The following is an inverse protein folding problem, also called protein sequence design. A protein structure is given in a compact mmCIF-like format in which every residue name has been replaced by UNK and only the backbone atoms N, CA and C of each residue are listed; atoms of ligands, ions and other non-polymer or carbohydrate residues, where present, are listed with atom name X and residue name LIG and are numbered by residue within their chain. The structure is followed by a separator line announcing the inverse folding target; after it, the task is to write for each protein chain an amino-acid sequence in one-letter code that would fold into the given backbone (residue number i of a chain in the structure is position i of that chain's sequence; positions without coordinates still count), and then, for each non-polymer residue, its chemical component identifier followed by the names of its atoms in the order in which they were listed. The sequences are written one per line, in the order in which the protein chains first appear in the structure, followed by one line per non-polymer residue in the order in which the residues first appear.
data_IF_355109598905
#
_entry.id   IF_355109598905
#
_cell.length_a   1.000
_cell.length_b   1.000
_cell.length_c   1.000
_cell.angle_alpha   90.00
_cell.angle_beta   90.00
_cell.angle_gamma   90.00
#
_symmetry.space_group_name_H-M   'P 1'
#
loop_
_entity.id
_entity.type
_entity.pdbx_description
1 polymer ?
#
# COMPACT_ATOMS: atom_id res chain seq x y z
N UNK A 1 5.22 -17.01 -32.15
CA UNK A 1 5.28 -16.49 -33.01
C UNK A 1 5.26 -14.78 -32.14
N UNK A 2 6.57 -14.34 -31.78
CA UNK A 2 7.13 -13.26 -30.49
C UNK A 2 6.12 -11.87 -31.47
N UNK A 3 5.11 -11.45 -31.02
CA UNK A 3 4.95 -10.12 -31.86
C UNK A 3 6.43 -9.18 -31.07
N UNK A 4 6.87 -8.48 -32.37
CA UNK A 4 7.84 -7.82 -31.89
C UNK A 4 7.03 -6.05 -31.00
N UNK A 5 7.74 -6.14 -30.39
CA UNK A 5 7.46 -5.11 -29.17
C UNK A 5 7.43 -4.04 -30.07
N UNK A 6 6.08 -3.34 -30.12
CA UNK A 6 5.73 -2.04 -30.16
C UNK A 6 6.17 -1.26 -29.06
N UNK A 7 7.49 -0.41 -29.37
CA UNK A 7 7.52 0.27 -28.24
C UNK A 7 6.62 1.05 -28.43
N UNK A 8 6.86 1.09 -26.50
CA UNK A 8 5.24 1.91 -25.94
C UNK A 8 5.54 3.09 -26.30
N UNK A 9 4.88 3.84 -26.34
CA UNK A 9 4.90 5.93 -26.28
C UNK A 9 5.51 6.29 -25.42
N UNK A 10 6.03 7.11 -25.26
CA UNK A 10 5.99 8.05 -24.16
C UNK A 10 4.88 8.37 -23.01
N UNK A 11 3.36 8.85 -24.01
CA UNK A 11 2.25 9.30 -23.55
C UNK A 11 1.88 7.93 -22.58
N UNK A 12 1.99 6.66 -22.93
CA UNK A 12 1.71 5.76 -22.17
C UNK A 12 2.13 5.49 -21.10
N UNK A 13 3.28 5.58 -20.92
CA UNK A 13 4.61 5.52 -19.92
C UNK A 13 4.28 6.55 -18.77
N UNK A 14 4.33 8.16 -19.39
CA UNK A 14 3.47 9.29 -18.21
C UNK A 14 2.21 8.61 -17.89
N UNK A 15 1.08 8.02 -18.72
CA UNK A 15 0.06 7.26 -18.11
C UNK A 15 -0.03 6.58 -16.95
N UNK A 16 0.73 5.99 -17.25
CA UNK A 16 1.32 4.59 -15.70
C UNK A 16 1.99 5.29 -14.87
N UNK A 17 2.66 6.17 -14.58
CA UNK A 17 2.96 7.30 -13.66
C UNK A 17 2.36 8.43 -13.00
N UNK A 18 1.25 8.68 -14.14
CA UNK A 18 -0.08 9.49 -12.97
C UNK A 18 -0.61 8.64 -12.19
N UNK A 19 -1.09 7.54 -12.68
CA UNK A 19 -1.61 6.93 -11.73
C UNK A 19 -1.62 5.82 -10.53
N UNK A 20 -0.03 6.08 -10.23
CA UNK A 20 0.53 6.10 -9.20
C UNK A 20 0.49 7.11 -8.60
N UNK A 21 0.81 8.35 -8.74
CA UNK A 21 -0.05 9.98 -8.64
C UNK A 21 -1.54 10.32 -8.01
N UNK A 22 -2.07 9.41 -8.95
CA UNK A 22 -3.55 9.65 -8.85
C UNK A 22 -4.36 8.87 -7.36
N UNK A 23 -3.67 7.84 -7.40
CA UNK A 23 -4.30 7.05 -6.23
C UNK A 23 -3.43 7.08 -4.82
N UNK A 24 -2.35 7.41 -5.04
CA UNK A 24 -1.27 7.73 -3.81
C UNK A 24 -2.14 8.62 -2.13
N UNK A 25 -2.69 9.32 -2.40
CA UNK A 25 -3.32 10.53 -1.43
C UNK A 25 -4.18 9.75 -0.59
N UNK A 26 -5.21 8.67 -1.69
CA UNK A 26 -6.07 7.56 -1.11
C UNK A 26 -5.31 6.66 0.43
N UNK A 27 -3.95 6.12 -0.06
CA UNK A 27 -3.59 5.96 0.75
C UNK A 27 -2.95 6.33 2.11
N UNK A 28 -1.61 7.40 1.61
CA UNK A 28 -1.10 8.15 2.48
C UNK A 28 -1.58 9.06 3.17
N UNK A 29 -2.85 9.52 2.98
CA UNK A 29 -3.31 10.78 3.39
C UNK A 29 -4.58 10.10 3.88
N UNK A 30 -5.69 9.55 3.35
CA UNK A 30 -6.98 9.32 3.82
C UNK A 30 -7.00 8.10 4.67
N UNK A 31 -6.28 6.81 4.48
CA UNK A 31 -5.78 5.65 5.45
C UNK A 31 -5.19 5.72 6.14
N UNK A 32 -3.54 6.28 6.11
CA UNK A 32 -2.66 6.20 7.12
C UNK A 32 -2.64 7.66 8.40
N UNK A 33 -2.99 8.85 7.55
CA UNK A 33 -3.77 10.24 8.68
C UNK A 33 -5.00 9.83 9.16
N UNK A 34 -5.94 10.54 8.24
CA UNK A 34 -6.87 10.96 8.33
C UNK A 34 -7.91 10.15 9.15
N UNK A 35 -7.92 8.72 8.48
CA UNK A 35 -8.61 7.95 8.72
C UNK A 35 -8.50 7.29 10.53
N UNK A 36 -7.20 7.49 10.60
CA UNK A 36 -6.74 6.91 11.78
C UNK A 36 -7.57 7.77 12.68
N UNK A 37 -6.94 8.95 12.44
CA UNK A 37 -6.90 9.99 13.30
C UNK A 37 -8.57 10.43 13.84
N UNK A 38 -9.80 9.97 12.45
CA UNK A 38 -11.02 10.40 12.90
C UNK A 38 -12.15 9.70 13.09
N UNK A 39 -11.48 8.09 13.01
CA UNK A 39 -12.65 7.22 12.87
C UNK A 39 -12.91 6.61 14.45
N UNK A 40 -11.78 6.49 15.10
CA UNK A 40 -11.53 5.95 16.68
C UNK A 40 -12.60 7.35 17.42
N UNK A 41 -12.25 8.65 17.26
CA UNK A 41 -12.69 9.95 17.41
C UNK A 41 -14.04 9.85 17.42
N UNK A 42 -14.28 9.45 16.44
CA UNK A 42 -15.90 9.59 15.97
C UNK A 42 -16.62 8.59 16.62
N UNK A 43 -16.58 7.48 16.67
CA UNK A 43 -16.73 6.16 17.38
C UNK A 43 -16.56 6.50 18.59
N UNK A 44 -15.81 6.73 19.53
CA UNK A 44 -15.22 7.09 20.90
C UNK A 44 -16.71 8.13 21.12
N UNK A 45 -16.93 9.20 20.34
CA UNK A 45 -17.80 10.10 20.93
C UNK A 45 -19.68 9.59 20.48
N UNK A 46 -19.74 8.44 19.68
CA UNK A 46 -20.73 7.60 19.65
C UNK A 46 -20.73 6.27 20.65
N UNK A 47 -19.83 6.49 20.82
CA UNK A 47 -19.90 5.38 22.51
C UNK A 47 -20.19 6.44 23.89
N UNK A 48 -19.79 7.66 23.90
CA UNK A 48 -20.27 8.21 25.03
C UNK A 48 -21.64 8.78 24.80
N UNK A 49 -22.31 8.69 23.89
CA UNK A 49 -23.65 9.22 23.65
C UNK A 49 -24.33 7.88 24.08
N UNK A 50 -24.35 6.98 23.70
CA UNK A 50 -24.69 5.78 24.30
C UNK A 50 -24.54 5.26 25.61
N UNK A 51 -25.50 5.79 26.41
CA UNK A 51 -25.26 5.78 28.15
C UNK A 51 -25.80 4.18 28.64
N UNK A 52 -26.54 3.36 27.52
CA UNK A 52 -27.50 2.02 28.00
C UNK A 52 -26.61 1.31 27.92
N UNK A 53 -25.47 1.28 27.07
CA UNK A 53 -24.27 0.43 26.33
C UNK A 53 -23.52 0.70 27.49
N UNK A 54 -22.72 2.10 27.82
CA UNK A 54 -21.54 2.84 28.44
C UNK A 54 -21.69 2.61 29.67
N UNK A 55 -22.49 3.37 30.30
CA UNK A 55 -22.85 4.06 31.40
C UNK A 55 -22.05 5.40 31.28
N UNK A 56 -21.92 6.21 32.79
CA UNK A 56 -20.92 7.04 32.96
C UNK A 56 -19.57 6.87 32.41
N UNK A 57 -19.38 5.99 31.60
CA UNK A 57 -17.52 5.72 31.60
C UNK A 57 -17.33 7.18 30.58
N UNK A 58 -16.07 7.34 30.92
CA UNK A 58 -15.31 8.79 30.13
C UNK A 58 -14.77 8.15 28.89
N UNK A 59 -15.26 7.75 27.68
CA UNK A 59 -15.51 7.45 26.57
C UNK A 59 -14.23 7.87 25.68
N UNK A 60 -14.06 9.18 26.10
CA UNK A 60 -12.77 10.03 25.12
C UNK A 60 -12.02 10.91 26.70
N UNK A 61 -10.91 10.94 26.28
CA UNK A 61 -9.84 12.02 27.09
C UNK A 61 -10.24 13.21 26.96
N UNK A 62 -9.41 14.39 27.40
CA UNK A 62 -9.69 15.43 27.94
C UNK A 62 -9.15 16.03 25.70
N UNK A 63 -8.92 15.39 25.07
CA UNK A 63 -8.14 15.70 24.06
C UNK A 63 -9.11 15.73 22.90
N UNK A 64 -10.40 14.59 23.29
CA UNK A 64 -11.50 13.84 22.41
C UNK A 64 -11.14 12.81 21.89
N UNK A 65 -9.68 12.39 22.07
CA UNK A 65 -9.70 11.52 21.68
C UNK A 65 -10.08 9.94 22.54
N UNK A 66 -10.37 8.82 21.81
CA UNK A 66 -11.11 7.53 22.15
C UNK A 66 -9.94 7.17 23.77
N UNK A 67 -10.38 6.89 24.74
CA UNK A 67 -10.08 7.02 25.83
C UNK A 67 -10.05 5.15 25.81
N UNK A 68 -8.95 4.70 25.91
CA UNK A 68 -8.46 3.10 25.69
C UNK A 68 -8.37 2.44 27.00
N UNK A 69 -8.45 3.37 28.32
CA UNK A 69 -8.44 2.40 29.45
C UNK A 69 -10.02 2.10 29.89
N UNK A 70 -10.99 2.81 30.05
CA UNK A 70 -12.31 2.71 30.06
C UNK A 70 -12.98 2.20 29.07
N UNK A 71 -12.15 1.40 27.42
CA UNK A 71 -13.10 0.52 27.16
C UNK A 71 -14.75 1.01 26.43
N UNK A 72 -14.68 1.64 25.87
CA UNK A 72 -15.94 1.89 25.83
C UNK A 72 -16.57 1.34 24.61
N UNK A 73 -17.93 0.55 24.40
CA UNK A 73 -18.06 0.05 23.24
C UNK A 73 -19.50 0.64 22.18
N UNK A 74 -19.02 0.53 20.74
CA UNK A 74 -20.12 1.18 20.00
C UNK A 74 -20.83 -0.30 19.38
N UNK A 75 -21.51 -0.01 18.71
CA UNK A 75 -22.80 -1.01 17.94
C UNK A 75 -22.12 -1.00 16.46
N UNK A 76 -22.12 -1.66 15.80
CA UNK A 76 -21.73 -1.91 14.60
C UNK A 76 -22.47 -3.27 14.32
N UNK A 77 -24.01 -3.01 13.16
CA UNK A 77 -24.38 -4.57 12.63
C UNK A 77 -24.64 -5.29 13.96
N UNK A 78 -25.08 -5.07 15.07
CA UNK A 78 -25.45 -6.35 16.24
C UNK A 78 -24.40 -6.49 16.90
N UNK A 79 -23.18 -6.53 16.75
CA UNK A 79 -21.50 -6.74 17.34
C UNK A 79 -21.67 -5.47 17.97
N UNK A 80 -20.80 -6.14 19.16
CA UNK A 80 -20.17 -4.56 20.25
C UNK A 80 -18.72 -5.02 20.18
N UNK A 81 -17.73 -3.62 19.61
CA UNK A 81 -16.46 -3.32 19.90
C UNK A 81 -16.15 -2.36 20.39
N UNK A 82 -14.90 -2.29 21.09
CA UNK A 82 -14.17 -1.46 22.00
C UNK A 82 -14.02 -0.13 20.47
N UNK A 83 -14.83 0.84 20.87
CA UNK A 83 -14.55 2.43 20.12
C UNK A 83 -13.19 2.62 19.78
N UNK A 84 -12.11 2.48 20.49
CA UNK A 84 -10.55 2.73 20.40
C UNK A 84 -9.92 1.56 19.08
N UNK A 85 -10.83 0.43 18.82
CA UNK A 85 -10.40 -0.82 18.19
C UNK A 85 -10.82 -0.91 16.98
N UNK A 86 -11.93 0.40 16.73
CA UNK A 86 -12.89 0.61 15.16
C UNK A 86 -11.96 0.78 14.11
N UNK A 87 -10.90 1.18 13.99
CA UNK A 87 -10.21 1.23 12.81
C UNK A 87 -9.61 0.41 12.91
N UNK A 88 -8.58 -0.15 13.62
CA UNK A 88 -7.99 -1.99 13.30
C UNK A 88 -8.73 -2.59 12.77
N UNK A 89 -10.02 -2.92 13.41
CA UNK A 89 -10.63 -4.13 12.96
C UNK A 89 -11.76 -3.87 10.93
N UNK A 90 -11.87 -2.43 11.64
CA UNK A 90 -11.85 -2.06 10.12
C UNK A 90 -10.94 -1.96 9.35
N UNK A 91 -10.00 -1.96 8.80
CA UNK A 91 -8.51 -2.22 8.33
C UNK A 91 -8.45 -3.70 7.91
N UNK A 92 -8.59 -4.38 9.15
CA UNK A 92 -9.10 -6.07 8.93
C UNK A 92 -9.73 -6.81 8.06
N UNK A 93 -11.20 -5.51 8.22
CA UNK A 93 -12.00 -6.56 7.64
C UNK A 93 -11.87 -6.02 5.95
N UNK A 94 -11.16 -4.84 5.71
CA UNK A 94 -11.71 -3.69 4.33
C UNK A 94 -10.42 -5.19 4.04
N UNK A 95 -9.56 -5.05 4.56
CA UNK A 95 -8.23 -6.25 3.82
C UNK A 95 -8.72 -7.63 3.51
N UNK A 96 -9.62 -8.12 4.37
CA UNK A 96 -10.42 -9.32 4.27
C UNK A 96 -10.53 -8.90 2.68
N UNK A 97 -11.92 -8.38 2.57
CA UNK A 97 -12.42 -7.88 1.52
C UNK A 97 -12.10 -7.92 0.15
N UNK A 98 -11.21 -7.26 0.33
CA UNK A 98 -10.17 -6.81 -0.54
C UNK A 98 -9.32 -8.29 -1.57
N UNK A 99 -8.89 -9.00 -0.15
CA UNK A 99 -8.42 -10.34 -0.87
C UNK A 99 -9.49 -11.14 -1.35
N UNK A 100 -10.85 -11.22 -0.77
CA UNK A 100 -11.67 -12.21 -1.91
C UNK A 100 -11.61 -11.30 -3.50
N UNK A 101 -11.68 -10.26 -3.68
CA UNK A 101 -12.25 -9.84 -4.43
C UNK A 101 -10.75 -9.60 -5.49
N UNK A 102 -9.72 -9.26 -5.09
CA UNK A 102 -8.33 -9.53 -6.36
C UNK A 102 -8.59 -10.03 -7.24
N UNK A 103 -8.28 -11.79 -6.65
CA UNK A 103 -8.13 -12.47 -7.75
C UNK A 103 -9.82 -12.45 -8.93
N UNK A 104 -10.92 -11.77 -8.52
CA UNK A 104 -11.44 -11.33 -9.45
C UNK A 104 -11.41 -10.49 -10.39
N UNK A 105 -10.87 -9.28 -10.09
CA UNK A 105 -10.32 -8.03 -10.64
C UNK A 105 -9.40 -8.69 -11.75
N UNK A 106 -8.11 -9.42 -11.33
CA UNK A 106 -6.96 -10.38 -12.08
C UNK A 106 -7.52 -11.40 -13.61
N UNK A 107 -8.81 -11.65 -13.09
CA UNK A 107 -9.30 -12.56 -13.84
C UNK A 107 -10.17 -11.87 -14.76
N UNK A 108 -10.77 -10.87 -14.52
CA UNK A 108 -11.59 -10.36 -15.27
C UNK A 108 -10.21 -9.03 -16.83
N UNK A 109 -9.29 -8.90 -15.90
CA UNK A 109 -8.66 -8.15 -16.11
C UNK A 109 -8.09 -8.59 -17.71
N UNK A 110 -6.89 -9.86 -17.57
CA UNK A 110 -6.75 -10.90 -18.38
C UNK A 110 -7.57 -11.20 -19.26
N UNK A 111 -8.85 -11.45 -19.06
CA UNK A 111 -9.69 -11.64 -20.27
C UNK A 111 -10.16 -10.27 -21.15
N UNK A 112 -10.14 -9.25 -20.05
CA UNK A 112 -10.84 -8.29 -20.93
C UNK A 112 -10.01 -7.54 -22.60
N UNK A 113 -10.48 -7.30 -23.07
CA UNK A 113 -9.77 -6.48 -24.83
C UNK A 113 -9.16 -5.32 -24.24
N UNK A 114 -10.01 -4.82 -22.84
CA UNK A 114 -10.13 -3.18 -22.73
C UNK A 114 -9.70 -3.24 -21.65
N UNK A 115 -8.39 -3.31 -20.81
CA UNK A 115 -7.86 -3.79 -19.34
C UNK A 115 -8.28 -2.25 -18.71
N UNK A 116 -8.37 -1.05 -19.51
CA UNK A 116 -7.65 0.19 -18.70
C UNK A 116 -9.37 0.49 -18.56
N UNK A 117 -10.31 -0.12 -19.41
CA UNK A 117 -11.47 0.30 -18.78
C UNK A 117 -11.94 -0.28 -17.21
N UNK A 118 -11.60 -1.58 -17.06
CA UNK A 118 -11.23 -2.00 -16.04
C UNK A 118 -10.75 -1.60 -14.98
N UNK A 119 -9.77 -0.72 -15.08
CA UNK A 119 -8.88 0.21 -14.28
C UNK A 119 -9.78 1.88 -13.67
N UNK A 120 -9.85 1.61 -14.96
CA UNK A 120 -11.11 3.20 -14.64
C UNK A 120 -12.45 2.64 -13.72
N UNK A 121 -13.14 1.41 -14.47
CA UNK A 121 -14.41 1.08 -13.56
C UNK A 121 -13.79 1.20 -11.62
N UNK A 122 -12.84 0.35 -11.54
CA UNK A 122 -12.44 0.53 -10.05
C UNK A 122 -11.65 1.68 -9.78
N UNK A 123 -10.99 1.95 -10.23
CA UNK A 123 -10.50 3.84 -9.74
C UNK A 123 -10.89 4.65 -9.16
N UNK A 124 -12.66 4.72 -10.35
CA UNK A 124 -13.49 6.03 -10.45
C UNK A 124 -14.62 5.48 -8.77
N UNK A 125 -15.00 4.05 -9.01
CA UNK A 125 -15.61 3.61 -7.66
C UNK A 125 -14.72 3.77 -6.16
N UNK A 126 -13.29 3.83 -6.51
CA UNK A 126 -12.57 3.39 -5.13
C UNK A 126 -12.83 5.06 -4.69
N UNK A 127 -12.59 6.16 -5.66
CA UNK A 127 -12.36 7.95 -5.94
C UNK A 127 -13.65 8.12 -5.27
N UNK A 128 -14.56 7.73 -6.05
CA UNK A 128 -16.18 8.06 -5.50
C UNK A 128 -16.57 8.32 -3.95
N UNK A 129 -16.25 6.44 -3.73
CA UNK A 129 -16.09 6.28 -2.42
C UNK A 129 -15.33 7.08 -1.47
N UNK A 130 -14.23 7.27 -1.45
CA UNK A 130 -13.04 7.79 -0.71
C UNK A 130 -13.73 9.49 -0.49
N UNK A 131 -14.26 9.89 -1.82
CA UNK A 131 -14.34 11.70 -1.30
C UNK A 131 -16.33 11.50 -0.93
N UNK A 132 -16.94 9.71 -0.86
CA UNK A 132 -18.24 10.31 -0.19
C UNK A 132 -17.65 10.35 1.07
N UNK A 133 -16.58 9.56 1.58
CA UNK A 133 -16.22 9.79 3.36
C UNK A 133 -16.63 11.73 3.35
N UNK A 134 -16.48 12.48 2.97
CA UNK A 134 -16.95 13.69 3.25
C UNK A 134 -18.33 13.47 4.08
N UNK A 135 -19.13 12.79 3.56
CA UNK A 135 -20.51 12.93 4.51
C UNK A 135 -20.09 11.68 5.99
N UNK A 136 -19.29 11.53 6.43
CA UNK A 136 -18.68 10.69 7.35
C UNK A 136 -18.66 11.36 8.68
N UNK A 137 -19.64 11.14 9.37
CA UNK A 137 -19.39 12.74 10.40
C UNK A 137 -20.62 11.75 12.12
N UNK A 138 -20.09 12.66 12.69
CA UNK A 138 -21.53 12.25 14.07
C UNK A 138 -21.87 10.62 14.26
N UNK A 139 -22.86 10.64 14.01
CA UNK A 139 -23.48 9.49 14.22
C UNK A 139 -23.86 8.12 12.92
N UNK A 140 -23.03 8.85 11.75
CA UNK A 140 -22.88 8.04 10.99
C UNK A 140 -21.98 7.20 10.78
N UNK A 141 -20.57 6.92 11.40
CA UNK A 141 -19.53 6.34 11.51
C UNK A 141 -20.03 5.27 10.79
N UNK A 142 -21.06 4.30 10.87
CA UNK A 142 -21.12 3.42 10.40
C UNK A 142 -21.00 3.46 8.47
N UNK A 143 -21.15 4.65 7.73
CA UNK A 143 -21.90 4.96 6.24
C UNK A 143 -20.22 5.03 6.13
N UNK A 144 -19.14 5.98 6.41
CA UNK A 144 -17.83 5.78 7.04
C UNK A 144 -17.11 4.69 6.77
N UNK A 145 -17.31 3.19 7.54
CA UNK A 145 -17.17 1.97 7.53
C UNK A 145 -17.41 0.92 6.00
N UNK A 146 -18.61 1.32 5.67
CA UNK A 146 -18.73 1.12 4.11
C UNK A 146 -18.07 1.82 3.07
N UNK A 147 -18.22 2.93 3.32
CA UNK A 147 -17.24 3.65 1.66
C UNK A 147 -15.89 3.37 1.91
N UNK A 148 -15.43 3.11 2.85
CA UNK A 148 -13.82 2.77 3.10
C UNK A 148 -13.87 1.60 2.31
N UNK A 149 -14.87 0.40 2.82
CA UNK A 149 -14.20 -0.82 2.57
C UNK A 149 -14.57 -0.67 1.17
N UNK A 150 -15.85 0.03 0.57
CA UNK A 150 -15.69 0.02 -1.06
C UNK A 150 -14.60 1.14 -1.41
N UNK A 151 -13.77 1.90 -1.33
CA UNK A 151 -12.91 2.33 -1.55
C UNK A 151 -11.34 1.87 -1.50
N UNK A 152 -11.19 0.81 -0.59
CA UNK A 152 -9.95 -0.15 -0.53
C UNK A 152 -10.56 -1.45 -1.77
N UNK A 153 -11.55 -1.61 -1.85
CA UNK A 153 -11.69 -2.69 -2.85
C UNK A 153 -11.34 -1.43 -4.21
N UNK A 154 -12.21 -0.82 -4.30
CA UNK A 154 -11.47 0.23 -5.73
C UNK A 154 -10.22 0.17 -6.04
N UNK A 155 -9.30 0.57 -4.88
CA UNK A 155 -8.32 1.15 -4.70
C UNK A 155 -7.07 -0.58 -5.06
N UNK A 156 -7.34 -1.80 -4.02
CA UNK A 156 -7.01 -2.80 -4.80
C UNK A 156 -7.07 -3.52 -6.00
N UNK A 157 -8.34 -3.08 -6.78
CA UNK A 157 -8.85 -4.09 -7.73
C UNK A 157 -8.23 -2.99 -9.17
N UNK A 158 -7.87 -1.78 -8.66
CA UNK A 158 -7.15 -1.02 -9.72
C UNK A 158 -5.92 -1.16 -9.60
N UNK A 159 -4.91 -1.71 -8.34
CA UNK A 159 -3.55 -1.69 -8.23
C UNK A 159 -2.87 -2.76 -8.72
N UNK A 160 -4.37 -4.06 -9.27
CA UNK A 160 -3.76 -5.11 -9.74
C UNK A 160 -4.14 -5.40 -11.49
N UNK A 161 -4.85 -4.19 -11.85
CA UNK A 161 -5.17 -3.94 -13.56
C UNK A 161 -3.81 -2.93 -13.59
N UNK A 162 -3.71 -1.95 -12.76
CA UNK A 162 -2.56 -0.94 -12.80
C UNK A 162 -1.09 -1.56 -13.13
N UNK A 163 -0.86 -2.63 -11.96
CA UNK A 163 0.31 -3.62 -12.33
C UNK A 163 0.11 -4.60 -13.59
N UNK A 164 -0.20 -4.75 -13.78
CA UNK A 164 -0.38 -5.87 -14.97
C UNK A 164 -0.19 -4.91 -16.17
N UNK A 165 -0.11 -3.56 -16.41
CA UNK A 165 0.19 -2.76 -17.81
C UNK A 165 1.31 -2.50 -17.90
N UNK A 166 2.22 -2.81 -16.77
CA UNK A 166 3.77 -2.72 -16.56
C UNK A 166 4.24 -3.49 -17.86
N UNK A 167 3.93 -4.52 -17.68
CA UNK A 167 4.37 -6.08 -19.06
C UNK A 167 4.16 -5.43 -20.18
N UNK A 168 2.70 -4.72 -20.57
CA UNK A 168 2.80 -4.17 -21.94
C UNK A 168 2.94 -2.71 -22.25
N UNK A 169 3.56 -1.90 -21.68
CA UNK A 169 4.09 -0.85 -21.59
C UNK A 169 5.68 -0.71 -21.53
N UNK A 170 6.42 -1.75 -20.75
CA UNK A 170 7.54 -2.42 -20.54
C UNK A 170 8.43 -3.00 -21.57
N UNK A 171 9.51 -3.27 -22.16
CA UNK A 171 10.20 -3.97 -22.47
C UNK A 171 11.08 -4.75 -21.19
N UNK A 172 11.47 -5.89 -21.09
CA UNK A 172 12.57 -6.66 -19.93
C UNK A 172 13.39 -6.09 -19.71
N UNK A 173 14.58 -4.70 -20.41
CA UNK A 173 15.21 -4.31 -20.09
C UNK A 173 14.57 -2.41 -19.66
N UNK A 174 13.64 -2.21 -19.98
CA UNK A 174 12.98 -0.66 -19.35
C UNK A 174 12.00 -1.07 -18.08
N UNK A 175 11.20 -2.23 -17.61
CA UNK A 175 10.89 -2.69 -16.68
C UNK A 175 11.03 -1.56 -15.15
N UNK A 176 12.27 -1.83 -14.86
CA UNK A 176 12.38 -1.28 -13.91
C UNK A 176 12.51 0.20 -13.41
N UNK A 177 13.40 0.71 -14.71
CA UNK A 177 13.23 1.76 -14.91
C UNK A 177 11.50 2.85 -14.57
N UNK A 178 10.72 1.93 -15.49
CA UNK A 178 9.30 2.43 -15.50
C UNK A 178 9.10 2.28 -14.34
N UNK A 179 9.02 1.29 -13.24
CA UNK A 179 8.34 0.59 -12.20
C UNK A 179 8.98 1.54 -11.17
N UNK A 180 10.31 2.27 -11.17
CA UNK A 180 10.52 3.08 -10.54
C UNK A 180 10.19 4.26 -10.28
N UNK A 181 9.66 4.71 -11.35
CA UNK A 181 9.22 6.31 -11.55
C UNK A 181 7.91 6.55 -11.25
N UNK A 182 7.24 5.09 -11.45
CA UNK A 182 5.92 5.39 -11.19
C UNK A 182 5.90 5.34 -9.72
N UNK A 183 6.24 4.52 -8.98
CA UNK A 183 6.82 4.59 -7.23
C UNK A 183 6.88 5.93 -7.06
N UNK A 184 8.62 6.54 -7.37
CA UNK A 184 8.91 7.55 -7.42
C UNK A 184 7.36 8.64 -7.31
N UNK A 185 6.66 8.83 -8.27
CA UNK A 185 5.62 10.05 -8.82
C UNK A 185 4.43 9.32 -7.58
N UNK A 186 4.14 7.86 -7.30
CA UNK A 186 3.12 7.98 -6.26
C UNK A 186 3.69 8.48 -5.13
N UNK A 187 4.62 8.55 -4.47
CA UNK A 187 5.15 9.28 -3.11
C UNK A 187 5.08 10.73 -3.15
N UNK A 188 5.39 11.25 -4.49
CA UNK A 188 5.76 13.18 -4.74
C UNK A 188 3.98 13.12 -4.75
N UNK A 189 3.70 12.15 -5.58
CA UNK A 189 1.77 12.71 -5.48
C UNK A 189 0.62 12.69 -4.25
N UNK A 190 1.04 11.74 -3.45
CA UNK A 190 0.96 11.62 -1.82
C UNK A 190 1.53 12.30 -1.38
N UNK A 191 2.73 12.53 -1.14
CA UNK A 191 3.45 13.64 -0.35
C UNK A 191 3.22 15.01 -0.33
N UNK A 192 2.48 15.17 -1.91
CA UNK A 192 2.22 16.85 -1.89
C UNK A 192 0.82 17.22 -2.02
N UNK A 193 -0.60 16.23 -2.10
CA UNK A 193 -1.77 15.75 -1.76
C UNK A 193 -1.62 16.04 0.16
N UNK A 194 -0.92 14.96 1.29
CA UNK A 194 -0.92 15.03 2.59
C UNK A 194 -0.34 16.73 2.72
N UNK A 195 0.66 17.07 2.09
CA UNK A 195 1.34 18.47 2.82
C UNK A 195 0.14 19.31 2.72
N UNK A 196 -0.43 19.63 1.58
CA UNK A 196 -1.47 20.64 1.26
C UNK A 196 -3.01 20.53 2.44
N UNK A 197 -3.01 18.81 2.67
CA UNK A 197 -4.40 18.41 3.08
C UNK A 197 -4.30 19.44 4.81
N UNK A 198 -2.33 18.82 5.06
CA UNK A 198 -2.06 18.46 6.22
C UNK A 198 -2.15 20.56 6.77
N UNK A 199 -1.37 21.27 5.97
CA UNK A 199 -1.51 22.65 6.06
C UNK A 199 -2.71 23.26 6.24
N UNK A 200 -4.10 22.86 5.37
CA UNK A 200 -5.44 22.98 5.32
C UNK A 200 -5.64 22.45 7.18
N UNK A 201 -5.09 21.51 7.55
CA UNK A 201 -5.90 20.94 8.40
C UNK A 201 -5.62 21.67 9.76
N UNK A 202 -3.96 22.21 9.85
CA UNK A 202 -3.42 22.47 11.15
C UNK A 202 -3.85 23.95 10.84
N UNK A 203 -3.97 24.87 9.82
CA UNK A 203 -4.60 26.11 10.00
C UNK A 203 -6.07 26.33 9.61
N UNK A 204 -7.11 25.43 10.15
CA UNK A 204 -8.59 25.26 10.10
C UNK A 204 -9.41 26.23 10.53
N UNK A 205 -8.56 26.81 11.50
CA UNK A 205 -9.24 28.07 12.75
C UNK A 205 -8.89 29.62 11.41
N UNK A 206 -8.12 29.88 10.86
CA UNK A 206 -7.50 30.39 10.22
C UNK A 206 -8.78 30.64 8.51
N UNK A 207 -9.33 29.74 8.67
CA UNK A 207 -10.91 29.58 7.20
C UNK A 207 -11.87 29.12 8.03
N UNK A 208 -11.96 29.28 9.23
CA UNK A 208 -13.35 29.41 10.22
C UNK A 208 -13.82 28.13 9.96
N UNK A 209 -13.11 27.02 9.86
CA UNK A 209 -13.63 25.86 9.49
C UNK A 209 -13.06 24.85 11.29
N UNK A 210 -14.41 23.96 11.25
CA UNK A 210 -13.77 23.08 12.60
C UNK A 210 -13.27 22.36 12.26
N UNK A 211 -12.51 21.51 13.28
CA UNK A 211 -11.30 19.98 12.68
C UNK A 211 -12.30 18.92 12.10
N UNK A 212 -13.37 18.41 12.82
CA UNK A 212 -13.94 17.62 12.20
C UNK A 212 -14.43 17.57 10.23
N UNK A 213 -14.90 19.09 10.47
CA UNK A 213 -14.72 19.39 8.69
C UNK A 213 -13.86 19.55 8.25
N UNK A 214 -12.73 19.61 8.17
CA UNK A 214 -11.11 19.57 8.15
C UNK A 214 -11.06 18.43 7.36
N UNK A 215 -10.92 17.55 8.75
CA UNK A 215 -10.76 16.25 8.02
C UNK A 215 -11.97 15.57 6.82
N UNK A 216 -13.37 15.86 6.96
CA UNK A 216 -13.90 15.66 5.85
C UNK A 216 -13.89 16.13 4.55
N UNK A 217 -13.12 17.89 4.52
CA UNK A 217 -12.57 17.96 2.94
C UNK A 217 -11.49 17.00 2.76
N UNK A 218 -10.41 16.92 3.99
CA UNK A 218 -9.61 16.04 3.57
C UNK A 218 -9.74 14.73 2.81
N UNK A 219 -10.67 14.28 2.95
CA UNK A 219 -11.13 12.98 2.39
C UNK A 219 -12.21 13.13 1.00
N UNK A 220 -12.19 13.97 1.05
CA UNK A 220 -13.23 14.75 -0.53
C UNK A 220 -12.35 14.95 -1.12
N UNK A 221 -11.02 16.14 -0.82
CA UNK A 221 -10.06 16.10 -1.79
C UNK A 221 -8.93 15.34 -2.35
N UNK A 222 -8.97 14.25 -1.16
CA UNK A 222 -8.42 13.00 -1.87
C UNK A 222 -9.07 12.08 -2.85
N UNK A 223 -10.41 11.68 -2.96
CA UNK A 223 -11.22 11.51 -3.40
C UNK A 223 -10.82 11.65 -5.15
N UNK A 224 -11.38 13.26 -4.98
CA UNK A 224 -11.26 14.32 -6.12
C UNK A 224 -10.23 14.54 -7.35
N UNK A 225 -8.92 14.17 -6.20
CA UNK A 225 -7.20 14.14 -6.73
C UNK A 225 -7.44 12.68 -7.32
N UNK A 226 -7.87 11.45 -6.95
CA UNK A 226 -7.58 10.27 -7.56
C UNK A 226 -8.64 9.89 -8.42
N UNK A 227 -9.67 10.68 -8.46
CA UNK A 227 -10.33 10.41 -9.90
C UNK A 227 -10.07 11.57 -11.25
N UNK A 228 -9.57 12.73 -10.56
CA UNK A 228 -9.05 13.72 -11.53
C UNK A 228 -7.76 13.30 -11.92
N UNK A 229 -6.75 12.92 -11.69
CA UNK A 229 -5.65 12.38 -12.26
C UNK A 229 -5.88 10.99 -12.72
N UNK A 230 -6.86 9.92 -12.08
CA UNK A 230 -6.87 8.98 -13.26
C UNK A 230 -7.80 9.37 -14.99
N UNK A 231 -8.07 10.10 -14.83
CA UNK A 231 -8.71 10.12 -16.67
C UNK A 231 -7.62 10.51 -16.97
N UNK A 232 -6.33 11.25 -16.97
CA UNK A 232 -5.51 11.59 -18.23
C UNK A 232 -4.82 9.83 -18.24
N UNK A 233 -4.36 9.54 -16.84
CA UNK A 233 -3.90 7.92 -16.96
C UNK A 233 -4.97 7.06 -17.81
N UNK A 234 -5.84 6.57 -18.05
CA UNK A 234 -6.98 6.14 -18.62
C UNK A 234 -6.40 6.04 -20.24
N UNK A 235 -6.64 7.71 -19.88
CA UNK A 235 -6.59 8.06 -21.75
C UNK A 235 -5.10 7.59 -22.56
N UNK A 236 -4.46 7.59 -21.59
CA UNK A 236 -2.99 7.46 -22.30
C UNK A 236 -2.23 5.96 -21.97
N UNK A 237 -3.37 5.13 -21.32
CA UNK A 237 -2.59 3.83 -21.52
C UNK A 237 -3.45 2.67 -22.71
N UNK A 238 -2.51 1.98 -22.86
CA UNK A 238 -2.99 1.01 -24.41
C UNK A 238 -4.49 0.76 -23.84
N UNK A 239 -4.70 0.24 -25.37
CA UNK A 239 -6.31 0.44 -25.65
C UNK A 239 -6.90 -1.43 -25.62
N UNK A 240 -5.85 -1.61 -26.61
CA UNK A 240 -5.79 -3.31 -27.20
C UNK A 240 -5.02 -4.11 -26.45
N UNK A 241 -5.45 -4.86 -25.56
CA UNK A 241 -5.18 -6.52 -25.11
C UNK A 241 -5.32 -7.51 -25.61
N UNK A 242 -4.45 -7.86 -26.10
CA UNK A 242 -4.55 -9.76 -26.18
C UNK A 242 -5.51 -10.57 -25.50
N UNK A 243 -7.01 -11.00 -25.29
CA UNK A 243 -7.29 -11.52 -23.94
C UNK A 243 -6.73 -12.94 -24.09
N UNK A 244 -6.77 -13.33 -23.44
CA UNK A 244 -6.56 -15.24 -23.04
C UNK A 244 -8.02 -15.78 -23.19
N UNK A 245 -7.58 -16.45 -24.21
CA UNK A 245 -8.65 -17.43 -24.55
C UNK A 245 -9.35 -18.36 -23.60
N UNK A 246 -10.95 -17.83 -23.22
CA UNK A 246 -11.46 -18.77 -22.58
C UNK A 246 -12.97 -19.49 -23.06
N UNK A 247 -12.86 -20.88 -22.29
CA UNK A 247 -13.96 -21.87 -23.24
C UNK A 247 -15.48 -20.81 -22.52
N UNK A 248 -16.69 -20.64 -23.70
CA UNK A 248 -17.84 -19.34 -23.56
C UNK A 248 -18.53 -20.52 -22.57
N UNK A 249 -19.49 -20.00 -21.69
CA UNK A 249 -20.11 -20.57 -20.73
C UNK A 249 -19.93 -20.06 -19.28
N UNK A 250 -18.80 -19.71 -18.53
CA UNK A 250 -18.95 -19.35 -17.13
C UNK A 250 -19.00 -17.86 -16.76
N UNK A 251 -19.96 -17.82 -15.96
CA UNK A 251 -20.30 -16.63 -15.04
C UNK A 251 -18.67 -15.96 -14.28
N UNK A 252 -18.34 -14.81 -14.75
CA UNK A 252 -17.28 -14.12 -14.32
C UNK A 252 -17.42 -14.51 -12.63
N UNK A 253 -18.20 -14.35 -11.86
CA UNK A 253 -18.77 -14.49 -10.77
C UNK A 253 -17.98 -15.84 -10.13
N UNK A 254 -18.55 -16.71 -10.05
CA UNK A 254 -18.02 -18.09 -9.98
C UNK A 254 -16.83 -18.90 -11.07
N UNK A 255 -16.36 -18.05 -11.80
CA UNK A 255 -14.86 -18.16 -12.33
C UNK A 255 -13.84 -17.74 -11.65
N UNK A 256 -14.35 -16.65 -10.51
CA UNK A 256 -12.96 -15.88 -9.82
C UNK A 256 -12.68 -16.57 -8.81
N UNK A 257 -13.40 -17.51 -7.84
CA UNK A 257 -13.09 -18.29 -6.65
C UNK A 257 -12.34 -19.54 -7.57
N UNK A 258 -12.72 -20.00 -8.44
CA UNK A 258 -12.01 -21.21 -8.96
C UNK A 258 -11.24 -20.73 -9.87
N UNK A 259 -11.10 -19.68 -10.17
CA UNK A 259 -9.60 -19.11 -10.57
C UNK A 259 -8.14 -18.88 -9.97
N UNK A 260 -8.71 -18.32 -8.69
CA UNK A 260 -7.63 -18.15 -7.79
C UNK A 260 -7.21 -19.35 -7.15
N UNK A 261 -7.74 -21.00 -7.18
CA UNK A 261 -7.34 -21.78 -7.16
C UNK A 261 -6.66 -22.46 -7.80
N UNK A 262 -7.28 -22.03 -9.11
CA UNK A 262 -6.71 -22.56 -10.80
C UNK A 262 -5.06 -21.86 -10.78
N UNK A 263 -5.33 -20.55 -10.32
CA UNK A 263 -3.91 -19.70 -10.34
C UNK A 263 -2.95 -20.59 -9.71
N UNK A 264 -2.95 -20.78 -8.35
CA UNK A 264 -2.24 -21.28 -7.36
C UNK A 264 -2.07 -22.40 -7.88
N UNK A 265 -2.95 -23.47 -8.31
CA UNK A 265 -2.50 -24.52 -8.95
C UNK A 265 -1.60 -24.44 -10.25
N UNK A 266 -2.04 -23.82 -10.56
CA UNK A 266 -0.77 -23.43 -12.38
C UNK A 266 0.34 -22.71 -11.96
N UNK A 267 0.43 -21.93 -10.55
CA UNK A 267 1.34 -21.55 -10.52
C UNK A 267 2.79 -22.03 -9.80
N UNK A 268 2.14 -23.20 -8.99
CA UNK A 268 2.54 -24.14 -8.77
C UNK A 268 3.71 -24.92 -9.74
N UNK A 269 3.50 -24.64 -10.92
CA UNK A 269 4.23 -25.47 -12.24
C UNK A 269 5.76 -24.04 -12.63
N UNK A 270 5.52 -23.22 -11.76
CA UNK A 270 6.29 -21.69 -11.82
C UNK A 270 7.12 -21.70 -10.38
N UNK A 271 7.36 -23.03 -9.49
CA UNK A 271 8.35 -22.67 -8.31
C UNK A 271 9.29 -21.90 -8.32
N UNK A 272 9.75 -21.40 -8.87
CA UNK A 272 11.08 -20.05 -8.85
C UNK A 272 10.46 -18.65 -9.07
N UNK A 273 9.14 -18.62 -9.65
CA UNK A 273 8.03 -17.24 -9.46
C UNK A 273 7.98 -17.41 -7.59
N UNK A 274 7.48 -18.73 -7.51
CA UNK A 274 6.65 -18.64 -6.20
C UNK A 274 7.89 -18.66 -5.02
N UNK A 275 9.10 -19.08 -5.46
CA UNK A 275 9.73 -18.42 -4.38
C UNK A 275 10.31 -17.29 -4.52
N UNK A 276 10.35 -16.79 -5.38
CA UNK A 276 10.21 -15.30 -5.31
C UNK A 276 9.48 -14.69 -5.12
N UNK A 277 8.40 -14.66 -4.79
CA UNK A 277 7.39 -14.14 -4.57
C UNK A 277 7.14 -14.14 -3.10
N UNK A 278 7.37 -15.63 -2.43
CA UNK A 278 7.62 -15.44 -1.19
C UNK A 278 8.50 -15.18 -0.59
N UNK A 279 10.12 -14.86 -1.23
CA UNK A 279 11.32 -14.15 -0.57
C UNK A 279 10.68 -12.72 -0.26
N UNK A 280 9.69 -11.95 -1.52
CA UNK A 280 9.39 -10.91 -1.10
C UNK A 280 7.98 -10.52 -0.46
N UNK A 281 7.30 -11.50 0.32
CA UNK A 281 6.38 -11.56 0.89
C UNK A 281 7.23 -10.78 2.09
N UNK A 282 7.96 -11.73 2.45
CA UNK A 282 8.49 -11.83 4.12
C UNK A 282 9.44 -10.47 4.33
N UNK A 283 10.07 -9.69 2.57
CA UNK A 283 10.53 -8.70 3.24
C UNK A 283 9.70 -7.33 3.01
N UNK A 284 8.71 -7.31 2.28
CA UNK A 284 7.62 -6.63 2.46
C UNK A 284 6.74 -6.12 3.52
N UNK A 285 6.45 -7.39 3.97
CA UNK A 285 5.88 -7.49 5.54
C UNK A 285 6.24 -6.67 6.96
N UNK A 286 8.14 -6.68 6.36
CA UNK A 286 8.91 -5.91 7.38
C UNK A 286 8.90 -4.21 7.08
N UNK A 287 9.03 -4.48 5.73
CA UNK A 287 8.99 -3.01 5.19
C UNK A 287 7.50 -2.17 5.75
N UNK A 288 6.71 -2.72 5.31
CA UNK A 288 5.06 -2.14 5.82
C UNK A 288 5.03 -2.35 7.19
N UNK A 289 5.70 -3.12 8.03
CA UNK A 289 5.06 -3.18 10.16
C UNK A 289 6.27 -2.04 9.85
N UNK A 290 7.75 -1.56 9.52
CA UNK A 290 8.36 -0.57 9.82
C UNK A 290 7.70 0.83 9.79
N UNK A 291 6.72 1.30 8.05
CA UNK A 291 5.96 2.11 8.44
C UNK A 291 4.70 2.60 9.38
N UNK A 292 4.53 1.59 9.63
CA UNK A 292 2.98 0.82 10.58
C UNK A 292 3.49 1.68 11.71
N UNK A 293 4.73 0.79 12.53
CA UNK A 293 5.20 1.03 13.74
C UNK A 293 6.14 2.67 14.40
N UNK A 294 6.65 2.89 12.77
CA UNK A 294 7.70 4.37 12.93
C UNK A 294 6.86 5.10 13.95
N UNK A 295 5.46 5.38 13.87
CA UNK A 295 4.91 6.75 14.74
C UNK A 295 4.64 6.35 15.61
N UNK A 296 4.47 4.45 16.53
CA UNK A 296 4.23 4.39 17.74
C UNK A 296 5.77 4.15 18.50
N UNK A 297 6.80 3.93 17.22
CA UNK A 297 8.45 4.08 18.35
C UNK A 297 8.63 5.23 18.46
N UNK A 298 8.65 6.22 17.50
CA UNK A 298 8.36 7.97 17.91
C UNK A 298 8.10 8.62 19.00
N UNK A 299 6.17 8.27 18.96
CA UNK A 299 6.13 8.70 20.39
C UNK A 299 6.18 8.08 21.80
N UNK A 300 6.08 6.85 21.60
CA UNK A 300 6.10 6.15 22.73
C UNK A 300 7.89 5.78 23.36
N UNK A 301 8.46 5.67 22.27
CA UNK A 301 9.91 5.06 22.91
C UNK A 301 11.23 6.44 22.42
N UNK A 302 10.93 7.16 21.52
CA UNK A 302 11.72 8.97 21.01
C UNK A 302 11.13 9.86 22.07
N UNK A 303 9.85 9.85 22.49
CA UNK A 303 8.77 10.76 23.65
C UNK A 303 8.73 12.03 21.99
N UNK A 304 8.27 12.32 20.39
CA UNK A 304 8.26 13.26 19.71
C UNK A 304 6.79 13.70 19.92
N UNK A 305 6.24 14.72 19.56
CA UNK A 305 4.80 15.08 19.74
C UNK A 305 4.55 15.12 18.68
N UNK A 306 3.47 14.96 18.18
CA UNK A 306 2.16 14.02 16.94
C UNK A 306 3.02 15.20 15.76
N UNK A 307 2.84 16.54 16.09
CA UNK A 307 3.82 17.35 15.12
C UNK A 307 4.87 17.23 14.03
N UNK A 308 5.79 16.13 15.21
CA UNK A 308 7.14 16.10 14.11
C UNK A 308 6.98 14.66 14.17
N UNK A 309 6.54 13.81 14.29
CA UNK A 309 6.02 12.51 13.73
C UNK A 309 5.23 12.77 12.11
N UNK A 310 4.57 13.50 11.86
CA UNK A 310 3.47 13.99 10.41
C UNK A 310 4.61 14.78 9.94
N UNK A 311 5.25 15.85 10.05
CA UNK A 311 6.16 16.15 9.57
C UNK A 311 7.59 15.02 8.68
N UNK A 312 7.75 14.43 10.00
CA UNK A 312 8.55 13.41 9.47
C UNK A 312 8.30 12.11 8.45
N UNK A 313 6.59 11.85 8.60
CA UNK A 313 5.85 11.15 7.35
C UNK A 313 6.00 11.95 5.89
N UNK A 314 5.87 12.89 6.13
CA UNK A 314 5.79 14.33 4.67
C UNK A 314 7.57 13.54 4.40
N UNK A 315 8.64 14.30 5.46
CA UNK A 315 9.87 14.23 5.05
C UNK A 315 10.20 12.87 4.28
N UNK A 316 9.62 11.26 4.65
CA UNK A 316 9.99 10.16 4.37
C UNK A 316 9.34 10.18 2.71
N UNK A 317 8.20 10.71 2.60
CA UNK A 317 7.28 10.67 1.21
C UNK A 317 8.75 11.23 0.19
N UNK A 318 8.61 12.66 0.34
CA UNK A 318 9.77 13.30 -0.53
C UNK A 318 11.14 12.77 -0.89
N UNK A 319 11.59 11.76 0.05
CA UNK A 319 12.56 11.10 0.18
C UNK A 319 12.48 10.12 -0.60
N UNK A 320 11.20 9.53 -0.35
CA UNK A 320 11.15 8.18 -1.20
C UNK A 320 10.62 8.74 -2.65
N UNK A 321 10.50 9.91 -3.23
CA UNK A 321 10.77 10.04 -4.46
C UNK A 321 11.89 9.84 -5.00
N UNK A 322 13.39 10.03 -3.96
CA UNK A 322 14.56 10.20 -4.56
C UNK A 322 14.90 8.99 -4.42
N UNK A 323 15.02 8.35 -3.73
CA UNK A 323 15.22 7.17 -3.36
C UNK A 323 14.52 6.00 -4.48
N UNK A 324 13.46 6.17 -4.93
CA UNK A 324 12.72 5.26 -6.31
C UNK A 324 13.36 5.98 -7.50
N UNK A 325 13.89 7.26 -7.60
CA UNK A 325 14.43 7.46 -8.52
C UNK A 325 15.84 6.75 -8.76
N UNK A 326 16.37 6.91 -7.54
CA UNK A 326 18.19 6.05 -7.63
C UNK A 326 17.93 4.96 -7.85
N UNK A 327 17.14 4.03 -7.30
CA UNK A 327 17.47 2.61 -7.24
C UNK A 327 16.98 2.56 -9.17
N UNK A 328 15.94 3.07 -9.22
CA UNK A 328 16.05 2.71 -10.72
C UNK A 328 17.11 2.91 -11.96
N UNK A 329 17.72 4.21 -11.50
CA UNK A 329 19.02 4.44 -12.24
C UNK A 329 20.38 3.29 -11.51
N UNK A 330 20.53 2.75 -10.31
CA UNK A 330 21.36 1.82 -10.11
C UNK A 330 20.75 0.69 -10.84
N UNK A 331 19.70 0.14 -10.64
CA UNK A 331 19.54 -1.03 -11.42
C UNK A 331 19.92 -1.17 -12.72
N UNK A 332 19.73 -0.15 -13.59
CA UNK A 332 19.98 -0.05 -15.11
C UNK A 332 21.24 -0.59 -15.26
N UNK A 333 22.24 -0.21 -14.18
CA UNK A 333 23.88 -0.79 -14.41
C UNK A 333 24.02 -1.69 -13.26
N UNK A 334 23.59 -2.35 -12.40
CA UNK A 334 24.17 -3.77 -12.35
C UNK A 334 22.67 -4.68 -11.46
N UNK A 335 21.53 -4.08 -12.61
CA UNK A 335 20.33 -5.28 -12.46
C UNK A 335 19.48 -4.93 -10.99
N UNK A 336 18.15 -5.31 -11.30
CA UNK A 336 17.34 -5.47 -10.28
C UNK A 336 17.33 -5.97 -9.32
N UNK A 337 18.25 -7.64 -9.45
CA UNK A 337 18.41 -8.48 -8.05
C UNK A 337 19.39 -7.90 -7.17
N UNK A 338 20.78 -7.48 -8.00
CA UNK A 338 21.69 -6.73 -6.95
C UNK A 338 21.06 -5.46 -6.57
N UNK A 339 20.32 -5.00 -6.95
CA UNK A 339 19.91 -3.21 -6.00
C UNK A 339 18.73 -3.81 -5.12
N UNK A 340 18.06 -4.86 -4.98
CA UNK A 340 17.36 -5.40 -4.11
C UNK A 340 18.11 -5.65 -2.89
N UNK A 341 19.06 -6.64 -3.13
CA UNK A 341 20.34 -6.96 -2.01
C UNK A 341 20.76 -6.19 -1.42
N UNK A 342 21.54 -5.35 -2.41
CA UNK A 342 21.75 -3.90 -1.97
C UNK A 342 20.35 -3.16 -0.78
N UNK A 343 19.87 -3.00 -1.24
CA UNK A 343 18.66 -2.40 -0.35
C UNK A 343 17.99 -2.92 0.94
N UNK A 344 18.20 -4.51 0.94
CA UNK A 344 17.76 -5.11 1.90
C UNK A 344 18.92 -4.70 3.17
N UNK A 345 20.47 -5.04 2.54
CA UNK A 345 20.99 -4.45 3.47
C UNK A 345 21.55 -3.10 4.06
N UNK A 346 20.50 -2.59 3.39
CA UNK A 346 20.70 -0.68 3.59
C UNK A 346 19.26 -1.01 4.64
N UNK A 347 18.20 -1.39 4.43
CA UNK A 347 17.04 -1.54 5.73
C UNK A 347 17.87 -2.27 6.67
N UNK A 348 18.79 -3.25 6.74
CA UNK A 348 19.04 -3.55 8.08
C UNK A 348 19.79 -2.66 8.61
N UNK A 349 20.95 -1.85 8.12
CA UNK A 349 21.54 -0.39 8.73
C UNK A 349 20.79 0.55 9.55
N UNK A 350 19.75 0.96 8.27
CA UNK A 350 18.94 1.91 9.05
C UNK A 350 18.45 1.22 10.20
N UNK A 351 17.90 0.07 10.21
CA UNK A 351 17.08 -0.53 11.44
C UNK A 351 17.75 -0.63 12.35
N UNK A 352 19.38 -1.00 12.64
CA UNK A 352 20.13 -1.29 13.18
C UNK A 352 20.82 0.29 14.08
N UNK A 353 20.69 1.18 13.11
CA UNK A 353 20.79 2.73 13.40
C UNK A 353 19.54 3.19 14.69
N UNK A 354 18.05 2.62 14.20
CA UNK A 354 17.25 3.42 14.62
C UNK A 354 17.54 3.04 15.93
N UNK A 355 17.71 1.83 16.27
CA UNK A 355 18.30 1.45 18.12
C UNK A 355 19.26 2.75 18.77
N UNK A 356 20.00 3.14 18.64
CA UNK A 356 20.82 4.38 18.86
C UNK A 356 20.47 5.63 19.33
N UNK A 357 19.18 5.96 18.01
CA UNK A 357 18.49 7.33 18.27
C UNK A 357 18.05 7.65 19.70
N UNK A 358 18.60 8.56 20.22
CA UNK A 358 17.86 9.11 21.82
C UNK A 358 16.78 9.56 21.97
N UNK A 359 15.97 9.90 22.59
CA UNK A 359 14.43 10.33 23.03
C UNK A 359 15.19 12.11 22.84
N UNK A 360 13.90 12.78 22.39
CA UNK A 360 14.04 13.61 21.89
C UNK A 360 15.10 14.68 21.23
N UNK A 361 15.87 13.41 19.96
CA UNK A 361 16.95 14.22 19.25
C UNK A 361 16.56 14.05 17.97
N UNK A 362 15.66 14.97 17.64
CA UNK A 362 14.98 15.28 16.29
C UNK A 362 16.42 15.07 14.96
N UNK A 363 17.24 15.22 14.57
CA UNK A 363 18.55 14.69 14.34
C UNK A 363 18.56 13.67 13.95
N UNK A 364 18.94 12.65 14.66
CA UNK A 364 19.30 11.32 14.51
C UNK A 364 17.74 10.74 14.09
N UNK A 365 16.37 11.22 14.52
CA UNK A 365 15.25 10.83 14.47
C UNK A 365 14.72 10.84 12.35
N UNK A 366 15.47 12.00 11.96
CA UNK A 366 15.40 12.63 11.01
C UNK A 366 16.61 11.70 9.54
N UNK A 367 17.34 11.53 10.38
CA UNK A 367 18.67 10.77 9.68
C UNK A 367 17.99 9.27 9.47
N UNK A 368 17.45 8.63 10.35
CA UNK A 368 16.90 7.41 10.00
C UNK A 368 15.78 7.49 9.46
N UNK A 369 14.55 8.73 8.91
CA UNK A 369 13.59 8.48 8.49
C UNK A 369 13.97 8.46 7.15
N UNK A 370 15.04 9.72 7.05
CA UNK A 370 15.41 9.84 5.19
C UNK A 370 16.00 8.78 4.47
N UNK A 371 17.12 7.80 5.92
CA UNK A 371 17.57 5.96 5.57
C UNK A 371 16.25 5.31 5.11
N UNK A 372 15.10 5.41 5.68
CA UNK A 372 13.81 4.86 5.47
C UNK A 372 13.55 5.04 4.10
N UNK A 373 13.29 6.32 3.83
CA UNK A 373 12.41 6.83 2.75
C UNK A 373 13.44 6.59 1.29
N UNK A 374 14.89 6.73 1.68
CA UNK A 374 15.38 6.43 0.65
C UNK A 374 15.48 4.65 0.05
N UNK A 375 15.13 3.76 1.31
CA UNK A 375 15.23 2.43 0.59
C UNK A 375 13.68 2.25 0.22
N UNK A 376 12.42 2.63 0.79
CA UNK A 376 10.99 2.01 0.80
C UNK A 376 10.73 2.51 -0.61
N UNK A 377 11.04 3.14 -1.43
CA UNK A 377 10.20 3.45 -3.02
C UNK A 377 11.05 2.55 -4.05
N UNK A 378 12.59 2.41 -3.49
CA UNK A 378 12.92 1.66 -4.73
C UNK A 378 13.03 0.06 -4.35
N UNK A 379 13.02 -0.55 -3.36
CA UNK A 379 13.00 -1.91 -2.96
C UNK A 379 11.47 -2.09 -3.55
N UNK A 380 10.77 -2.03 -3.03
CA UNK A 380 8.95 -2.23 -4.09
C UNK A 380 9.22 -2.08 -5.28
N UNK A 381 9.10 -1.31 -5.99
CA UNK A 381 9.17 -0.94 -7.39
C UNK A 381 10.12 -1.60 -8.28
N UNK A 382 11.50 -2.27 -7.84
CA UNK A 382 12.26 -2.84 -8.32
C UNK A 382 11.06 -4.53 -7.89
N UNK A 383 10.80 -4.86 -6.97
CA UNK A 383 10.31 -6.13 -6.58
C UNK A 383 8.99 -6.78 -7.47
N UNK A 384 8.29 -5.17 -7.44
CA UNK A 384 7.47 -5.29 -8.54
C UNK A 384 8.10 -5.47 -10.40
N UNK A 385 9.28 -4.65 -10.44
CA UNK A 385 9.65 -4.76 -11.84
C UNK A 385 9.76 -6.67 -12.29
N UNK A 386 10.67 -6.75 -11.15
CA UNK A 386 11.80 -8.20 -11.03
C UNK A 386 10.44 -9.24 -11.10
N UNK A 387 9.15 -9.51 -10.44
CA UNK A 387 8.29 -10.28 -10.53
C UNK A 387 7.51 -10.03 -11.84
N UNK A 388 7.51 -9.33 -12.54
CA UNK A 388 6.73 -8.87 -13.98
C UNK A 388 7.74 -9.65 -14.91
N UNK A 389 8.86 -9.88 -14.81
CA UNK A 389 10.09 -10.77 -15.88
C UNK A 389 9.31 -12.56 -15.42
N UNK A 390 8.93 -12.56 -14.13
CA UNK A 390 8.79 -13.97 -13.88
C UNK A 390 7.50 -14.55 -13.85
N UNK A 391 6.22 -13.69 -14.44
CA UNK A 391 5.05 -13.96 -15.18
C UNK A 391 4.97 -14.58 -16.23
N UNK A 392 3.99 -15.96 -16.18
CA UNK A 392 4.24 -16.51 -17.72
C UNK A 392 2.67 -15.59 -18.33
N UNK A 393 3.26 -15.38 -19.58
CA UNK A 393 3.04 -14.27 -21.10
C UNK A 393 1.47 -14.62 -20.86
N UNK A 394 0.72 -13.51 -20.95
CA UNK A 394 -1.03 -13.42 -21.17
C UNK A 394 -1.23 -13.44 -19.68
N UNK A 395 -0.71 -14.25 -18.61
CA UNK A 395 -1.45 -14.14 -17.42
C UNK A 395 -1.28 -12.87 -15.83
N UNK A 396 -0.50 -11.78 -16.76
CA UNK A 396 -0.52 -10.48 -15.85
C UNK A 396 -0.93 -10.46 -14.64
N UNK A 397 -2.35 -10.14 -14.64
CA UNK A 397 -3.17 -9.66 -13.85
C UNK A 397 -3.81 -9.97 -12.51
N UNK A 398 -3.34 -11.70 -13.60
CA UNK A 398 -3.62 -12.57 -12.34
C UNK A 398 -2.90 -13.17 -11.31
N UNK A 399 -1.14 -12.88 -11.51
CA UNK A 399 -0.29 -13.16 -11.35
C UNK A 399 -0.11 -12.00 -10.16
N UNK A 400 -0.44 -10.54 -10.78
CA UNK A 400 -0.41 -9.94 -9.79
C UNK A 400 -1.53 -9.66 -8.99
N UNK A 401 -2.42 -10.61 -8.92
CA UNK A 401 -3.79 -10.59 -8.22
C UNK A 401 -2.93 -11.26 -6.90
N UNK A 402 -2.20 -12.47 -6.96
CA UNK A 402 -1.39 -13.13 -6.30
C UNK A 402 -0.22 -12.83 -5.08
N UNK A 403 0.04 -11.35 -5.67
CA UNK A 403 1.31 -10.49 -5.43
C UNK A 403 0.62 -9.61 -4.49
N UNK A 404 -0.38 -9.15 -4.63
CA UNK A 404 -1.45 -8.26 -3.92
C UNK A 404 -2.09 -8.41 -2.63
N UNK A 405 -2.14 -9.80 -3.00
CA UNK A 405 -3.42 -11.65 -2.12
C UNK A 405 -2.11 -11.28 -1.08
N UNK A 406 -0.85 -11.96 -1.37
CA UNK A 406 0.25 -12.27 -0.59
C UNK A 406 0.66 -11.39 0.10
N UNK A 407 0.52 -10.22 -0.16
CA UNK A 407 1.39 -8.92 0.26
C UNK A 407 0.27 -8.21 1.55
N UNK A 408 -0.94 -8.33 1.17
CA UNK A 408 -1.98 -8.05 2.18
C UNK A 408 -2.31 -9.43 3.26
N UNK A 409 -1.94 -10.64 2.85
CA UNK A 409 -2.19 -11.84 3.47
C UNK A 409 -0.90 -11.83 5.14
N UNK A 410 0.11 -11.80 4.61
CA UNK A 410 1.17 -11.71 5.52
C UNK A 410 1.42 -10.61 6.28
N UNK A 411 1.08 -9.65 5.76
CA UNK A 411 1.32 -7.82 6.81
C UNK A 411 0.86 -7.66 8.53
N UNK A 412 0.30 -8.68 9.23
CA UNK A 412 0.39 -8.95 10.17
C UNK A 412 1.22 -9.75 10.73
N UNK A 413 2.17 -10.68 10.24
CA UNK A 413 3.60 -10.93 11.03
C UNK A 413 4.68 -10.15 11.57
N UNK A 414 4.78 -9.00 11.22
CA UNK A 414 5.59 -8.20 11.42
C UNK A 414 5.34 -7.89 12.43
N UNK A 415 4.06 -7.06 12.74
CA UNK A 415 3.12 -6.40 13.74
C UNK A 415 2.80 -6.82 15.14
N UNK A 416 2.87 -7.98 14.73
CA UNK A 416 3.13 -9.75 15.42
C UNK A 416 3.68 -9.64 16.98
N UNK A 417 5.22 -9.53 15.70
CA UNK A 417 6.41 -9.81 16.51
C UNK A 417 6.85 -8.71 16.71
N UNK A 418 6.85 -6.98 16.16
CA UNK A 418 7.16 -6.08 17.17
C UNK A 418 6.09 -5.84 18.01
N UNK A 419 4.79 -5.88 18.32
CA UNK A 419 4.57 -6.08 19.80
C UNK A 419 4.66 -7.40 20.56
N UNK A 420 4.77 -8.65 20.17
CA UNK A 420 5.53 -9.77 20.88
C UNK A 420 7.05 -9.33 22.22
N UNK A 421 7.92 -8.97 20.62
CA UNK A 421 8.93 -8.67 21.50
C UNK A 421 8.69 -7.55 22.37
N UNK A 422 7.95 -6.25 21.75
CA UNK A 422 7.84 -4.99 22.99
C UNK A 422 7.23 -5.81 24.33
N UNK A 423 6.28 -6.21 24.02
CA UNK A 423 5.77 -6.67 25.62
C UNK A 423 6.40 -7.26 26.30
N UNK A 424 7.07 -8.52 25.50
CA UNK A 424 8.06 -9.41 26.41
C UNK A 424 9.56 -8.90 26.91
N UNK A 425 9.92 -7.70 26.60
CA UNK A 425 11.35 -6.87 26.76
C UNK A 425 10.90 -6.01 27.26
N UNK A 426 9.66 -5.20 27.26
CA UNK A 426 8.95 -4.10 27.45
C UNK A 426 10.21 -2.99 26.56
N UNK A 427 10.60 -2.99 25.91
CA UNK A 427 11.55 -2.54 24.90
C UNK A 427 11.08 -2.03 23.36
N UNK A 428 10.15 -0.90 23.00
CA UNK A 428 10.05 -0.74 21.33
C UNK A 428 11.72 -0.50 20.30
N UNK A 429 12.54 -0.17 21.15
CA UNK A 429 13.94 -0.18 20.54
C UNK A 429 14.41 -1.74 20.13
N UNK A 430 14.20 -3.01 20.91
CA UNK A 430 14.42 -4.32 20.83
C UNK A 430 13.36 -4.95 20.13
N UNK A 431 11.97 -4.04 19.81
CA UNK A 431 10.83 -4.56 18.88
C UNK A 431 11.68 -4.20 17.40
N UNK A 432 11.72 -2.86 17.57
CA UNK A 432 12.32 -2.21 16.10
C UNK A 432 12.90 -3.00 15.32
N UNK A 433 14.40 -3.13 16.05
CA UNK A 433 15.31 -4.34 16.16
C UNK A 433 14.93 -5.93 15.11
N UNK A 434 13.98 -6.08 15.92
CA UNK A 434 13.15 -7.93 15.95
C UNK A 434 13.18 -8.04 14.58
N UNK A 435 12.77 -6.53 13.77
CA UNK A 435 11.94 -6.54 12.51
C UNK A 435 12.90 -6.91 11.56
N UNK A 436 14.26 -6.58 11.55
CA UNK A 436 15.55 -6.77 11.41
C UNK A 436 15.95 -8.33 10.74
N UNK A 437 15.04 -9.25 11.28
CA UNK A 437 14.30 -10.75 10.85
C UNK A 437 14.32 -10.66 9.49
N UNK A 438 13.32 -10.23 9.45
CA UNK A 438 12.40 -10.26 7.99
C UNK A 438 13.62 -10.04 7.10
N UNK A 439 14.56 -8.77 6.89
CA UNK A 439 15.37 -8.33 5.93
C UNK A 439 16.63 -9.23 5.30
N UNK A 440 16.89 -9.73 6.78
CA UNK A 440 17.73 -10.78 6.61
C UNK A 440 17.15 -12.34 6.41
N UNK A 441 16.14 -12.49 6.27
CA UNK A 441 15.52 -13.57 5.59
C UNK A 441 14.86 -13.61 3.79
N UNK A 442 14.69 -11.99 4.24
CA UNK A 442 14.65 -11.51 1.97
C UNK A 442 15.75 -11.68 1.73
N UNK A 443 16.85 -11.15 2.14
CA UNK A 443 18.39 -11.38 1.54
C UNK A 443 18.49 -12.21 1.04
N UNK A 444 18.29 -13.49 2.09
CA UNK A 444 18.98 -14.87 1.66
C UNK A 444 17.84 -15.26 1.20
N UNK A 445 16.61 -15.34 0.97
CA UNK A 445 15.66 -15.83 0.41
C UNK A 445 15.99 -15.74 -1.45
N UNK A 446 16.03 -13.82 -0.98
CA UNK A 446 16.37 -13.73 -2.57
C UNK A 446 17.26 -13.78 -3.51
N UNK A 447 18.13 -13.78 -2.76
CA UNK A 447 20.20 -14.66 -2.87
C UNK A 447 19.95 -15.69 -3.58
N UNK A 448 19.23 -16.36 -3.26
CA UNK A 448 18.86 -18.33 -3.51
C UNK A 448 18.03 -17.95 -4.41
N UNK A 449 17.04 -17.43 -5.17
CA UNK A 449 16.33 -17.79 -6.39
C UNK A 449 17.63 -17.42 -7.24
N UNK A 450 17.09 -18.32 -8.25
CA UNK A 450 17.97 -18.09 -9.70
C UNK A 450 16.83 -17.68 -10.76
N UNK A 451 17.03 -16.33 -10.82
CA UNK A 451 16.03 -15.26 -11.43
C UNK A 451 16.31 -15.43 -12.79
N UNK A 452 17.44 -15.78 -13.38
CA UNK A 452 17.52 -15.78 -14.64
C UNK A 452 16.60 -17.17 -15.04
N UNK A 453 16.83 -18.59 -14.57
CA UNK A 453 16.06 -19.75 -14.72
C UNK A 453 14.49 -19.42 -14.46
N UNK A 454 13.79 -18.72 -13.50
CA UNK A 454 12.61 -18.40 -13.27
C UNK A 454 11.51 -17.87 -14.20
N UNK A 455 12.55 -16.21 -15.33
CA UNK A 455 12.00 -15.87 -15.92
C UNK A 455 12.31 -16.43 -17.51
N UNK A 456 12.93 -17.60 -18.03
CA UNK A 456 13.28 -18.42 -19.01
C UNK A 456 12.40 -19.73 -18.69
N UNK A 457 12.19 -20.01 -17.55
CA UNK A 457 10.77 -21.11 -16.98
C UNK A 457 9.73 -20.33 -17.32
N UNK A 458 9.17 -19.18 -16.94
CA UNK A 458 7.90 -18.42 -16.93
C UNK A 458 7.98 -18.04 -18.70
N UNK A 459 8.54 -18.09 -20.07
CA UNK A 459 8.76 -17.96 -21.35
C UNK A 459 9.31 -17.11 -21.53
N UNK A 460 10.02 -16.00 -20.39
CA UNK A 460 10.11 -14.71 -21.07
C UNK A 460 11.78 -14.60 -21.22
N UNK A 461 12.15 -13.61 -21.99
CA UNK A 461 13.71 -12.96 -22.63
C UNK A 461 13.70 -12.26 -21.18
N UNK A 462 15.08 -12.56 -20.10
CA UNK A 462 15.65 -12.06 -19.60
C UNK A 462 16.18 -10.90 -19.61
N UNK A 463 16.48 -9.64 -19.07
CA UNK A 463 16.71 -8.61 -19.68
C UNK A 463 18.17 -8.56 -19.73
N UNK A 464 18.50 -7.56 -19.79
CA UNK A 464 20.55 -7.23 -20.64
C UNK A 464 21.50 -7.42 -19.31
N UNK A 465 20.66 -6.78 -17.87
CA UNK A 465 21.46 -6.55 -16.88
C UNK A 465 20.02 -7.29 -15.54
N UNK A 466 20.99 -8.23 -15.02
CA UNK A 466 20.47 -8.70 -14.08
C UNK A 466 20.56 -8.72 -12.64
#
# INVERSE_FOLDING_TARGET
MTLAGTRSTKRERWGWYFYDWANSPFYSSSTTVFGALSMSTIAASDAKSNITLNGDRACVDASGAADTLHHCDVTLFGLHFPAGSVWGYLLSVATVVQVLVLPIAGAVADRSRNKRRILGGFAFLGAAAAAAMFFFAGSDWQLGVVLFIVANIGYGGSLVVYYSFLVDIGGPDERDDISAKGWAFGYLGGGLALALQLGFYLGHDAFGVSKGLAVQICFLTSGLWWALFTVPAVRALPRNHTPVDVAPGKSVLRAGFGELRQTIVAAKAYPLTLAFLGSYLVFTDGINTVVTVSAQYGKDELKFGDEILIVTILVIQFVAYLGGTLHGLVARRIGAKRTILGSLVLWIVVLAGAYFVQPKQIVQFLAVAVGIGLVLGGTNALSRSLFSQMIPVGKDAQYYSLYVVGERGTSWLGPLLFAGVGQATGSFRLAIVALVIFFVAGLVLVRLVPVRRAIEAAGNRPPAVL
#
